data_IF_704484082509
#
_entry.id   IF_704484082509
#
_cell.length_a   1.000
_cell.length_b   1.000
_cell.length_c   1.000
_cell.angle_alpha   90.00
_cell.angle_beta   90.00
_cell.angle_gamma   90.00
#
_symmetry.space_group_name_H-M   'P 1'
#
loop_
_entity.id
_entity.type
_entity.pdbx_description
1 polymer ?
#
# COMPACT_ATOMS: atom_id res chain seq x y z
N UNK A 1 -51.36 42.10 10.64
CA UNK A 1 -50.94 41.40 11.49
C UNK A 1 -49.52 40.80 11.24
N UNK A 2 -48.69 41.43 11.64
CA UNK A 2 -47.06 41.57 11.91
C UNK A 2 -46.20 40.05 11.66
N UNK A 3 -45.58 39.44 11.01
CA UNK A 3 -44.95 38.05 10.92
C UNK A 3 -43.26 38.25 11.49
N UNK A 4 -43.29 39.27 12.61
CA UNK A 4 -42.34 39.87 13.24
C UNK A 4 -41.82 38.86 14.19
N UNK A 5 -43.02 37.86 15.04
CA UNK A 5 -42.27 37.11 16.16
C UNK A 5 -41.44 36.19 16.40
N UNK A 6 -41.07 35.55 14.70
CA UNK A 6 -40.33 34.32 14.71
C UNK A 6 -38.92 34.66 14.63
N UNK A 7 -38.41 35.54 14.71
CA UNK A 7 -37.12 36.32 14.61
C UNK A 7 -36.35 36.64 15.97
N UNK A 8 -37.28 36.88 17.22
CA UNK A 8 -36.82 37.07 18.19
C UNK A 8 -36.81 36.29 19.20
N UNK A 9 -36.90 35.06 19.45
CA UNK A 9 -36.26 34.06 19.96
C UNK A 9 -35.35 32.84 19.64
N UNK A 10 -34.74 33.05 18.16
CA UNK A 10 -33.45 33.09 17.78
C UNK A 10 -32.27 33.17 18.53
N UNK A 11 -31.60 31.85 19.56
CA UNK A 11 -30.69 32.27 20.33
C UNK A 11 -29.78 32.04 19.20
N UNK A 12 -28.50 32.82 18.81
CA UNK A 12 -27.44 32.99 18.00
C UNK A 12 -26.40 32.07 18.93
N UNK A 13 -26.00 31.18 18.60
CA UNK A 13 -25.12 30.15 19.73
C UNK A 13 -23.62 30.72 19.03
N UNK A 14 -23.41 32.27 19.44
CA UNK A 14 -21.76 32.40 18.92
C UNK A 14 -20.28 31.80 19.02
N UNK A 15 -20.67 30.85 19.88
CA UNK A 15 -19.47 29.35 19.94
C UNK A 15 -19.54 28.76 18.28
N UNK A 16 -20.87 28.71 17.73
CA UNK A 16 -21.04 27.84 16.44
C UNK A 16 -20.36 28.83 15.49
N UNK A 17 -20.78 30.21 15.80
CA UNK A 17 -19.67 31.27 13.98
C UNK A 17 -18.26 31.39 14.30
N UNK A 18 -18.01 31.40 15.54
CA UNK A 18 -16.37 31.36 15.86
C UNK A 18 -15.60 29.87 15.32
N UNK A 19 -16.35 29.35 15.42
CA UNK A 19 -15.65 27.63 15.00
C UNK A 19 -15.98 27.66 13.71
N UNK A 20 -16.75 28.01 12.98
CA UNK A 20 -16.94 27.85 11.22
C UNK A 20 -15.98 28.58 10.54
N UNK A 21 -15.34 30.05 11.16
CA UNK A 21 -13.59 30.61 10.52
C UNK A 21 -12.45 29.63 10.85
N UNK A 22 -12.66 29.01 11.50
CA UNK A 22 -11.22 28.42 12.44
C UNK A 22 -11.46 27.00 12.13
N UNK A 23 -12.30 26.05 11.68
CA UNK A 23 -11.94 24.82 11.16
C UNK A 23 -11.76 25.20 9.71
N UNK A 24 -10.23 25.23 9.53
CA UNK A 24 -9.65 24.76 8.45
C UNK A 24 -9.95 23.40 8.30
N UNK A 25 -10.70 23.07 7.15
CA UNK A 25 -11.29 22.35 6.88
C UNK A 25 -9.67 20.89 6.51
N UNK A 26 -9.54 20.17 7.97
CA UNK A 26 -8.74 19.49 8.02
C UNK A 26 -8.96 18.32 6.76
N UNK A 27 -7.94 18.33 5.64
CA UNK A 27 -7.54 17.66 5.07
C UNK A 27 -7.68 15.83 5.33
N UNK A 28 -8.46 15.38 5.55
CA UNK A 28 -8.91 13.44 6.13
C UNK A 28 -7.40 12.96 5.04
N UNK A 29 -6.24 12.89 6.42
CA UNK A 29 -4.97 12.07 5.22
C UNK A 29 -5.41 10.94 5.44
N UNK A 30 -4.83 10.43 4.12
CA UNK A 30 -5.01 8.88 3.39
C UNK A 30 -4.67 8.06 4.47
N UNK A 31 -5.44 7.20 4.90
CA UNK A 31 -5.35 5.87 5.54
C UNK A 31 -3.96 4.90 5.27
N UNK A 32 -3.55 4.67 6.27
CA UNK A 32 -2.08 4.32 5.68
C UNK A 32 -1.82 2.80 4.96
N UNK A 33 -3.09 2.05 5.18
CA UNK A 33 -3.00 1.10 4.20
C UNK A 33 -3.42 1.64 2.90
N UNK A 34 -4.15 2.79 2.47
CA UNK A 34 -4.47 3.20 0.91
C UNK A 34 -2.99 3.60 0.67
N UNK A 35 -2.19 4.51 1.32
CA UNK A 35 -0.97 5.10 1.01
C UNK A 35 -0.09 3.79 0.58
N UNK A 36 -0.29 2.63 1.34
CA UNK A 36 0.55 1.63 0.72
C UNK A 36 -0.18 0.85 -0.27
N UNK A 37 -1.40 0.49 -0.41
CA UNK A 37 -1.51 0.44 -2.02
C UNK A 37 -1.56 1.50 -2.93
N UNK A 38 -1.62 2.63 -2.30
CA UNK A 38 -1.49 3.76 -3.91
C UNK A 38 0.44 3.81 -3.95
N UNK A 39 1.40 3.46 -3.38
CA UNK A 39 2.65 3.09 -3.54
C UNK A 39 2.37 1.77 -4.53
N UNK A 40 2.48 0.82 -3.97
CA UNK A 40 2.32 -0.14 -4.54
C UNK A 40 1.77 -0.36 -5.97
N UNK A 41 0.28 0.51 -6.81
CA UNK A 41 0.07 0.86 -7.68
C UNK A 41 0.83 1.68 -8.68
N UNK A 42 0.94 2.80 -8.02
CA UNK A 42 1.85 3.87 -9.20
C UNK A 42 3.55 3.60 -9.20
N UNK A 43 4.26 3.05 -7.99
CA UNK A 43 5.46 2.87 -7.92
C UNK A 43 5.80 1.57 -8.06
N UNK A 44 5.34 0.36 -8.25
CA UNK A 44 5.60 -1.44 -8.73
C UNK A 44 4.49 -1.37 -9.64
N UNK A 45 3.22 -1.73 -9.86
CA UNK A 45 2.92 -2.16 -10.41
C UNK A 45 2.74 -1.80 -11.82
N UNK A 46 2.19 -0.20 -11.98
CA UNK A 46 2.54 0.31 -13.49
C UNK A 46 3.82 0.37 -13.89
N UNK A 47 4.99 0.78 -13.40
CA UNK A 47 6.27 0.94 -13.74
C UNK A 47 6.58 -0.29 -14.19
N UNK A 48 6.41 -1.44 -13.25
CA UNK A 48 6.95 -2.72 -14.08
C UNK A 48 5.87 -3.12 -15.43
N UNK A 49 4.61 -2.96 -15.10
CA UNK A 49 3.63 -3.35 -16.52
C UNK A 49 4.39 -2.33 -17.75
N UNK A 50 4.78 -0.94 -17.38
CA UNK A 50 5.30 -0.25 -18.36
C UNK A 50 6.22 -1.08 -18.81
N UNK A 51 7.27 -1.54 -18.52
CA UNK A 51 8.55 -1.95 -18.92
C UNK A 51 7.92 -3.00 -19.92
N UNK A 52 6.93 -3.86 -19.09
CA UNK A 52 6.67 -5.25 -19.77
C UNK A 52 6.18 -4.87 -20.93
N UNK A 53 5.66 -4.10 -21.50
CA UNK A 53 4.63 -3.39 -22.64
C UNK A 53 5.81 -2.94 -23.46
N UNK A 54 6.84 -2.44 -23.16
CA UNK A 54 8.50 -1.83 -23.71
C UNK A 54 8.79 -3.18 -24.80
N UNK A 55 9.49 -3.96 -23.33
CA UNK A 55 10.68 -4.74 -23.45
C UNK A 55 10.22 -6.35 -23.58
N UNK A 56 8.90 -6.39 -23.06
CA UNK A 56 7.93 -7.63 -23.32
C UNK A 56 8.31 -8.61 -24.64
N UNK A 57 8.41 -9.41 -23.98
CA UNK A 57 8.55 -10.82 -25.51
C UNK A 57 6.88 -10.42 -26.35
N UNK A 58 5.68 -10.28 -25.61
CA UNK A 58 4.96 -10.75 -26.65
C UNK A 58 4.46 -8.99 -27.22
N UNK A 59 5.24 -8.33 -26.90
CA UNK A 59 5.08 -7.23 -28.47
C UNK A 59 4.08 -6.09 -28.60
N UNK A 60 3.30 -6.39 -27.44
CA UNK A 60 2.22 -5.02 -27.29
C UNK A 60 2.51 -3.65 -27.76
N UNK A 61 4.11 -3.09 -27.06
CA UNK A 61 4.21 -1.39 -28.19
C UNK A 61 5.25 -1.89 -29.07
N UNK A 62 6.01 -2.81 -29.10
CA UNK A 62 7.34 -2.74 -30.35
C UNK A 62 7.32 -3.88 -30.88
N UNK A 63 7.34 -4.25 -31.80
CA UNK A 63 7.41 -5.41 -32.38
C UNK A 63 8.91 -5.60 -32.43
N UNK A 64 10.12 -4.84 -32.49
CA UNK A 64 11.14 -5.74 -32.65
C UNK A 64 11.91 -6.14 -31.22
N UNK A 65 11.44 -5.96 -30.18
CA UNK A 65 11.43 -6.58 -28.78
C UNK A 65 11.26 -7.88 -28.43
N UNK A 66 10.63 -8.69 -29.62
CA UNK A 66 10.19 -9.89 -29.57
C UNK A 66 11.35 -10.65 -29.59
N UNK A 67 12.63 -10.11 -30.67
CA UNK A 67 14.03 -10.55 -30.42
C UNK A 67 14.65 -10.83 -29.37
N UNK A 68 13.77 -9.67 -27.89
CA UNK A 68 15.11 -9.94 -27.11
C UNK A 68 14.31 -11.04 -25.89
N UNK A 69 13.21 -12.01 -26.05
CA UNK A 69 12.41 -12.72 -25.91
C UNK A 69 13.04 -14.31 -25.43
N UNK A 70 13.95 -14.07 -26.41
CA UNK A 70 15.33 -15.10 -26.16
C UNK A 70 16.19 -15.09 -25.54
N UNK A 71 16.65 -13.95 -25.06
CA UNK A 71 17.61 -13.34 -24.30
C UNK A 71 17.13 -13.50 -22.74
N UNK A 72 16.35 -14.46 -21.96
CA UNK A 72 15.48 -14.01 -20.81
C UNK A 72 16.21 -13.97 -19.49
N UNK A 73 17.23 -14.49 -19.76
CA UNK A 73 18.53 -14.71 -18.04
C UNK A 73 19.46 -13.77 -19.00
N UNK A 74 19.99 -13.09 -19.55
CA UNK A 74 20.86 -12.41 -20.13
C UNK A 74 20.19 -10.77 -20.37
N UNK A 75 18.97 -10.33 -20.19
CA UNK A 75 18.56 -9.64 -20.97
C UNK A 75 17.47 -9.01 -19.99
N UNK A 76 16.36 -9.72 -19.79
CA UNK A 76 14.99 -9.54 -19.09
C UNK A 76 15.02 -9.64 -17.36
N UNK A 77 16.44 -10.51 -17.24
CA UNK A 77 16.74 -10.82 -15.55
C UNK A 77 17.39 -9.36 -15.12
N UNK A 78 18.15 -9.65 -15.82
CA UNK A 78 18.86 -7.57 -15.10
C UNK A 78 18.16 -6.63 -15.50
N UNK A 79 17.61 -6.09 -16.37
CA UNK A 79 16.55 -5.30 -16.33
C UNK A 79 15.09 -5.69 -15.36
N UNK A 80 14.74 -6.72 -14.58
CA UNK A 80 14.11 -6.60 -13.99
C UNK A 80 14.10 -6.28 -12.48
N UNK A 81 15.57 -7.02 -12.55
CA UNK A 81 16.68 -6.48 -11.00
C UNK A 81 16.69 -5.19 -11.18
N UNK A 82 17.26 -4.44 -11.95
CA UNK A 82 17.13 -2.94 -12.23
C UNK A 82 16.12 -2.46 -11.73
N UNK A 83 14.66 -2.27 -12.21
CA UNK A 83 13.57 -1.99 -12.42
C UNK A 83 13.13 -1.95 -10.47
N UNK A 84 13.52 -3.42 -10.49
CA UNK A 84 13.40 -3.64 -8.22
C UNK A 84 14.50 -2.85 -8.13
N UNK A 85 15.77 -2.93 -7.89
CA UNK A 85 16.39 -2.07 -7.17
C UNK A 85 15.97 -0.67 -7.18
N UNK A 86 15.84 0.15 -8.41
CA UNK A 86 15.44 1.32 -8.66
C UNK A 86 14.18 1.72 -7.76
N UNK A 87 13.27 0.42 -7.49
CA UNK A 87 11.90 0.70 -6.88
C UNK A 87 11.96 0.71 -4.92
N UNK A 88 12.95 -0.21 -4.93
CA UNK A 88 13.71 -0.49 -3.58
C UNK A 88 14.24 1.02 -2.99
N UNK A 89 15.28 1.88 -3.58
CA UNK A 89 15.82 2.73 -3.58
C UNK A 89 14.87 3.95 -3.38
N UNK A 90 13.22 3.74 -4.12
CA UNK A 90 12.43 4.46 -3.72
C UNK A 90 11.64 4.26 -2.40
N UNK A 91 11.44 3.16 -2.45
CA UNK A 91 10.84 3.10 -0.88
C UNK A 91 11.62 3.37 0.28
N UNK A 92 13.13 2.79 0.19
CA UNK A 92 13.71 3.16 1.40
C UNK A 92 13.54 4.76 1.68
N UNK A 93 13.79 5.53 0.47
CA UNK A 93 13.68 6.88 0.46
C UNK A 93 12.17 7.40 1.33
N UNK A 94 11.22 6.97 1.40
CA UNK A 94 9.79 6.96 1.18
C UNK A 94 9.76 6.71 2.80
N UNK A 95 10.27 5.78 3.42
CA UNK A 95 10.39 5.21 4.94
C UNK A 95 11.38 6.13 5.29
N UNK A 96 12.45 6.74 4.97
CA UNK A 96 13.18 7.95 5.70
C UNK A 96 12.52 9.15 6.06
N UNK A 97 11.81 9.73 4.54
CA UNK A 97 11.26 10.75 5.35
C UNK A 97 9.86 10.58 5.71
N UNK A 98 9.55 9.24 6.74
CA UNK A 98 8.18 9.23 7.32
C UNK A 98 7.02 9.17 6.22
N UNK A 99 6.94 9.35 4.92
CA UNK A 99 5.73 8.61 4.11
C UNK A 99 5.31 7.58 4.12
N UNK A 100 6.08 6.37 4.71
CA UNK A 100 6.07 4.86 4.62
C UNK A 100 5.86 4.53 5.83
N UNK A 101 5.13 3.85 6.84
CA UNK A 101 6.01 2.78 8.03
C UNK A 101 6.75 1.25 7.21
N UNK A 102 7.61 1.28 8.37
CA UNK A 102 8.33 -0.09 8.19
C UNK A 102 7.74 -1.19 7.97
N UNK A 103 6.61 -1.35 8.62
CA UNK A 103 5.81 -2.40 8.22
C UNK A 103 5.25 -2.74 6.52
N UNK A 104 4.98 -1.40 5.78
CA UNK A 104 4.73 -1.30 4.61
C UNK A 104 5.65 -2.28 3.32
N UNK A 105 6.55 -2.36 4.37
CA UNK A 105 7.39 -3.34 3.67
C UNK A 105 7.00 -5.18 4.01
N UNK A 106 6.28 -5.27 4.18
CA UNK A 106 5.03 -6.80 4.68
C UNK A 106 4.44 -6.57 2.98
N UNK A 107 4.20 -5.74 2.40
CA UNK A 107 2.99 -5.80 1.09
C UNK A 107 4.23 -5.79 0.47
N UNK A 108 4.70 -4.17 -0.11
CA UNK A 108 5.27 -3.86 -0.82
C UNK A 108 6.47 -5.20 -1.35
N UNK A 109 7.35 -5.66 -0.78
CA UNK A 109 8.19 -6.55 -1.39
C UNK A 109 7.59 -7.69 -1.95
N UNK A 110 6.40 -8.46 -1.86
CA UNK A 110 6.09 -9.23 -2.03
C UNK A 110 5.40 -9.16 -3.57
N UNK A 111 4.35 -7.99 -3.57
CA UNK A 111 3.84 -7.00 -4.71
C UNK A 111 5.30 -6.96 -5.56
N UNK A 112 6.72 -6.14 -5.29
CA UNK A 112 7.70 -5.98 -6.31
C UNK A 112 8.08 -7.13 -6.76
N UNK A 113 8.34 -8.31 -6.05
CA UNK A 113 8.66 -9.59 -6.69
C UNK A 113 7.73 -10.18 -7.79
N UNK A 114 6.36 -9.84 -7.51
CA UNK A 114 5.28 -10.34 -8.27
C UNK A 114 5.55 -9.90 -9.55
N UNK A 115 5.60 -8.63 -9.48
CA UNK A 115 5.34 -7.15 -10.70
C UNK A 115 6.92 -7.81 -11.71
N UNK A 116 7.74 -7.71 -11.03
CA UNK A 116 8.77 -7.69 -11.98
C UNK A 116 8.99 -9.22 -12.62
N UNK A 117 8.41 -10.06 -11.69
CA UNK A 117 8.99 -11.33 -12.88
C UNK A 117 7.76 -11.33 -14.15
N UNK A 118 7.06 -10.74 -14.14
CA UNK A 118 6.44 -10.62 -15.36
C UNK A 118 7.26 -10.06 -16.56
N UNK A 119 8.22 -9.38 -16.89
CA UNK A 119 9.30 -9.39 -17.71
C UNK A 119 10.46 -10.57 -17.83
N UNK A 120 10.29 -11.40 -16.85
CA UNK A 120 11.01 -12.38 -17.05
C UNK A 120 10.20 -13.50 -17.84
N UNK A 121 9.29 -13.82 -17.10
CA UNK A 121 7.98 -15.18 -17.57
C UNK A 121 7.66 -14.17 -19.38
N UNK A 122 8.01 -13.46 -19.52
CA UNK A 122 7.66 -12.66 -21.07
C UNK A 122 8.27 -13.96 -21.76
N UNK A 123 9.59 -14.43 -21.31
CA UNK A 123 10.20 -14.90 -22.63
C UNK A 123 9.61 -16.36 -22.65
N UNK A 124 9.06 -17.08 -21.83
CA UNK A 124 8.63 -18.48 -21.97
C UNK A 124 7.59 -18.99 -23.24
N UNK A 125 6.41 -17.99 -23.36
CA UNK A 125 5.83 -18.70 -24.23
C UNK A 125 5.01 -17.19 -24.99
N UNK A 126 5.64 -16.76 -26.07
CA UNK A 126 4.59 -15.38 -26.85
C UNK A 126 3.53 -15.53 -27.45
N UNK A 127 2.37 -14.69 -26.71
CA UNK A 127 1.33 -14.81 -27.30
C UNK A 127 0.14 -14.99 -26.04
N UNK A 128 0.89 -16.30 -25.15
CA UNK A 128 0.11 -16.56 -23.70
C UNK A 128 0.30 -15.51 -22.46
N UNK A 129 -0.07 -14.38 -22.84
CA UNK A 129 0.35 -13.15 -21.38
C UNK A 129 -0.66 -13.48 -20.14
N UNK A 130 -1.38 -13.83 -21.11
CA UNK A 130 -2.78 -14.11 -19.78
C UNK A 130 -2.51 -14.99 -18.85
N UNK A 131 -1.68 -15.95 -19.41
CA UNK A 131 -1.66 -17.35 -18.72
C UNK A 131 -0.44 -16.75 -17.60
N UNK A 132 0.28 -15.98 -18.04
CA UNK A 132 1.51 -15.24 -16.71
C UNK A 132 1.13 -14.14 -15.87
N UNK A 133 0.33 -13.20 -16.64
CA UNK A 133 -0.17 -12.33 -15.83
C UNK A 133 -1.17 -12.68 -14.97
N UNK A 134 -2.21 -13.44 -15.14
CA UNK A 134 -2.95 -13.35 -14.36
C UNK A 134 -2.75 -14.02 -13.02
N UNK A 135 -2.34 -15.35 -12.96
CA UNK A 135 -1.94 -15.86 -11.47
C UNK A 135 -0.71 -15.28 -10.71
N UNK A 136 0.08 -13.69 -11.81
CA UNK A 136 0.96 -13.09 -10.89
C UNK A 136 0.03 -11.61 -10.11
N UNK A 137 -1.15 -11.24 -10.95
CA UNK A 137 -2.05 -10.59 -10.41
C UNK A 137 -2.92 -11.12 -9.47
N UNK A 138 -3.18 -12.27 -9.32
CA UNK A 138 -3.98 -13.66 -8.52
C UNK A 138 -2.90 -13.45 -7.25
N UNK A 139 -1.70 -13.78 -7.36
CA UNK A 139 -0.64 -14.12 -6.24
C UNK A 139 -0.29 -12.30 -5.37
N UNK A 140 -0.63 -11.20 -6.18
CA UNK A 140 -0.18 -9.76 -5.73
C UNK A 140 -1.59 -9.71 -4.72
N UNK A 141 -2.71 -9.88 -5.27
CA UNK A 141 -3.73 -10.03 -4.25
C UNK A 141 -3.91 -10.99 -3.20
N UNK A 142 -2.86 -12.53 -3.47
CA UNK A 142 -3.59 -13.58 -2.25
C UNK A 142 -2.08 -12.56 -1.09
N UNK A 143 -0.85 -12.05 -1.79
CA UNK A 143 0.10 -11.14 -1.01
C UNK A 143 -1.18 -10.34 0.19
N UNK A 144 -1.57 -9.40 -0.64
CA UNK A 144 -2.32 -8.59 -0.26
C UNK A 144 -3.05 -9.09 1.16
N UNK A 145 -3.82 -10.20 1.27
CA UNK A 145 -4.83 -10.87 2.39
C UNK A 145 -4.02 -11.33 3.30
N UNK A 146 -3.08 -11.95 2.77
CA UNK A 146 -2.27 -12.85 3.78
C UNK A 146 -1.40 -11.42 4.89
N UNK A 147 -0.83 -10.22 4.13
CA UNK A 147 -0.46 -9.31 5.06
C UNK A 147 -1.07 -8.51 5.51
N UNK A 148 -2.97 -8.39 5.23
CA UNK A 148 -3.86 -8.30 6.22
C UNK A 148 -4.14 -9.05 7.58
N UNK A 149 -4.04 -10.31 7.17
CA UNK A 149 -4.56 -11.07 8.41
C UNK A 149 -2.95 -11.11 9.18
N UNK A 150 -1.57 -10.81 9.02
CA UNK A 150 -0.97 -10.99 9.37
C UNK A 150 -0.63 -9.76 10.91
N UNK A 151 -1.25 -8.83 9.61
CA UNK A 151 -1.25 -6.77 10.58
C UNK A 151 -1.80 -7.41 11.88
N UNK A 152 -3.50 -8.09 11.58
CA UNK A 152 -4.31 -8.39 12.07
C UNK A 152 -4.44 -9.20 13.48
N UNK A 153 -3.23 -10.23 13.43
CA UNK A 153 -2.91 -11.31 14.29
C UNK A 153 -1.41 -10.30 14.80
N UNK A 154 -0.95 -9.62 14.65
CA UNK A 154 -0.34 -8.54 15.33
C UNK A 154 -0.59 -7.81 16.25
N UNK A 155 -1.60 -6.88 16.17
CA UNK A 155 -2.58 -6.08 16.67
C UNK A 155 -2.89 -6.65 17.92
N UNK A 156 -3.74 -8.38 17.36
CA UNK A 156 -4.49 -8.65 18.60
C UNK A 156 -3.34 -9.47 19.18
N UNK A 157 -1.84 -9.66 19.04
CA UNK A 157 -0.73 -10.42 20.20
C UNK A 157 -0.24 -9.17 20.69
N UNK A 158 -0.30 -7.67 20.63
CA UNK A 158 -0.16 -6.46 20.86
C UNK A 158 -1.10 -6.35 22.34
N UNK A 159 -2.47 -6.11 21.88
CA UNK A 159 -3.22 -6.02 22.89
C UNK A 159 -3.29 -6.83 23.64
N UNK A 160 -3.02 -8.34 23.58
CA UNK A 160 -3.28 -9.16 24.27
C UNK A 160 -2.17 -8.65 25.51
N UNK A 161 -0.91 -8.95 25.22
CA UNK A 161 0.67 -8.28 26.09
C UNK A 161 -0.30 -7.40 26.69
N UNK A 162 -0.59 -6.15 26.21
CA UNK A 162 -0.92 -4.91 27.18
C UNK A 162 -2.39 -5.54 28.34
N UNK A 163 -2.71 -5.94 27.68
CA UNK A 163 -4.21 -6.54 28.77
C UNK A 163 -3.03 -7.57 29.91
N UNK A 164 -2.20 -8.44 29.82
CA UNK A 164 -1.66 -9.37 30.68
C UNK A 164 -0.79 -8.45 31.46
N UNK A 165 0.01 -7.63 31.11
CA UNK A 165 1.01 -6.52 32.07
C UNK A 165 0.00 -5.63 32.85
N UNK A 166 -1.24 -5.37 32.64
CA UNK A 166 -2.27 -4.44 33.31
C UNK A 166 -2.77 -5.58 34.64
N UNK A 167 -2.99 -6.73 34.33
CA UNK A 167 -3.05 -7.55 35.25
C UNK A 167 -2.30 -8.41 36.37
N UNK A 168 -1.29 -7.96 35.38
CA UNK A 168 0.28 -8.20 36.50
C UNK A 168 0.41 -6.80 37.48
N UNK A 169 0.36 -5.85 37.06
CA UNK A 169 0.15 -4.68 37.58
C UNK A 169 -0.85 -4.55 38.41
N UNK A 170 -2.18 -4.86 38.26
CA UNK A 170 -3.45 -4.98 39.17
C UNK A 170 -2.94 -6.28 40.49
N UNK A 171 -2.40 -7.44 40.17
CA UNK A 171 -2.07 -8.02 41.30
C UNK A 171 -0.85 -7.78 41.95
N UNK A 172 0.17 -6.85 41.70
CA UNK A 172 0.92 -6.55 42.25
C UNK A 172 0.27 -5.57 43.18
N UNK A 173 -0.47 -4.31 42.67
CA UNK A 173 -0.63 -3.35 43.86
C UNK A 173 -1.94 -3.87 44.80
N UNK A 174 -2.29 -4.92 44.65
CA UNK A 174 -3.58 -5.91 45.46
C UNK A 174 -2.64 -6.25 46.56
N UNK A 175 -1.21 -7.07 46.05
CA UNK A 175 -0.80 -7.86 46.94
C UNK A 175 0.40 -6.72 47.98
N UNK A 176 -0.02 -5.83 48.16
CA UNK A 176 0.84 -4.78 48.62
C UNK A 176 -0.23 -3.68 49.28
N UNK A 177 -1.34 -4.17 49.38
CA UNK A 177 -2.52 -3.47 49.71
C UNK A 177 -2.76 -4.37 51.34
N UNK A 178 -2.59 -5.54 51.36
CA UNK A 178 -2.68 -6.74 52.02
C UNK A 178 -1.52 -6.90 52.60
#
# INVERSE_FOLDING_TARGET
MSKNKKWKNKKINFENYKNSDQIKKERRALSDSWKISLTALLLIAIPSFLVFLLMGADGWAIRSTTKFASSRWSLLLPVALCVAAVQSIVIALLIRFKKLKITSLNFLVPVMCVMNSWLVSSGIETGKWFIRVLPAVGLAFLSAVIVIAINKAIAKAKIKKEKQIIIEEERKNKSLLD
#
